data_IF_802496357475
#
_entry.id   IF_802496357475
#
_cell.length_a   1.000
_cell.length_b   1.000
_cell.length_c   1.000
_cell.angle_alpha   90.00
_cell.angle_beta   90.00
_cell.angle_gamma   90.00
#
_symmetry.space_group_name_H-M   'P 1'
#
loop_
_entity.id
_entity.type
_entity.pdbx_description
1 polymer ?
#
# COMPACT_ATOMS: atom_id res chain seq x y z
N UNK A 1 -3.30 -4.06 0.79
CA UNK A 1 -2.52 -2.80 0.99
C UNK A 1 -2.76 -1.64 -0.09
N UNK A 2 -3.11 -0.82 0.21
CA UNK A 2 -3.23 0.71 -0.48
C UNK A 2 -1.91 1.02 -0.39
N UNK A 3 -1.81 1.21 -1.76
CA UNK A 3 -0.25 2.06 -2.60
C UNK A 3 -0.98 3.36 -3.17
N UNK A 4 -1.44 4.47 -1.90
CA UNK A 4 -1.57 5.46 -2.38
C UNK A 4 -0.31 6.41 -2.86
N UNK A 5 0.03 7.06 -3.54
CA UNK A 5 0.97 8.43 -3.85
C UNK A 5 0.63 9.66 -3.86
N UNK A 6 1.27 10.17 -2.82
CA UNK A 6 1.14 11.44 -2.72
C UNK A 6 0.72 12.30 -3.78
N UNK A 7 -0.44 13.01 -3.89
CA UNK A 7 -0.03 14.04 -5.01
C UNK A 7 -1.35 13.05 -6.41
N UNK A 8 -1.68 12.23 -5.92
CA UNK A 8 -2.43 11.31 -7.28
C UNK A 8 -4.39 11.61 -6.91
N UNK A 9 -5.14 11.10 -7.46
CA UNK A 9 -6.29 11.40 -7.41
C UNK A 9 -7.09 9.56 -6.37
N UNK A 10 -5.84 8.61 -6.18
CA UNK A 10 -6.17 7.35 -6.19
C UNK A 10 -6.71 6.96 -6.46
N UNK A 11 -7.31 7.32 -7.85
CA UNK A 11 -8.43 6.53 -8.48
C UNK A 11 -8.04 4.75 -9.24
N UNK A 12 -7.31 5.00 -9.89
CA UNK A 12 -5.75 3.58 -10.10
C UNK A 12 -6.47 2.63 -9.43
N UNK A 13 -6.63 1.64 -9.11
CA UNK A 13 -6.42 1.01 -8.24
C UNK A 13 -5.88 -0.26 -9.05
N UNK A 14 -5.17 -1.70 -8.29
CA UNK A 14 -4.65 -2.46 -8.65
C UNK A 14 -4.90 -3.85 -7.68
N UNK A 15 -5.49 -4.54 -7.76
CA UNK A 15 -5.59 -5.88 -7.24
C UNK A 15 -5.03 -6.94 -7.85
N UNK A 16 -4.21 -7.86 -6.67
CA UNK A 16 -3.20 -9.00 -7.41
C UNK A 16 -3.95 -9.91 -6.62
N UNK A 17 -4.53 -11.09 -7.45
CA UNK A 17 -4.66 -12.35 -7.07
C UNK A 17 -3.59 -13.47 -7.56
N UNK A 18 -3.68 -14.28 -6.89
CA UNK A 18 -2.98 -15.47 -6.83
C UNK A 18 -2.80 -16.94 -6.02
N UNK A 19 -2.52 -17.88 -6.25
CA UNK A 19 -2.83 -19.61 -5.76
C UNK A 19 -1.51 -19.17 -5.02
N UNK A 20 -2.10 -20.35 -3.75
CA UNK A 20 -0.35 -20.36 -2.77
C UNK A 20 0.31 -21.07 -3.60
N UNK A 21 1.80 -21.53 -3.73
CA UNK A 21 2.61 -22.04 -4.22
C UNK A 21 2.95 -22.85 -3.37
N UNK A 22 3.53 -23.88 -3.42
CA UNK A 22 4.26 -25.16 -1.95
C UNK A 22 6.17 -24.18 -2.45
N UNK A 23 6.21 -24.48 -0.99
CA UNK A 23 7.63 -24.16 -0.85
C UNK A 23 8.82 -24.07 -1.74
N UNK A 24 9.05 -25.45 -2.36
CA UNK A 24 9.76 -25.28 -3.47
C UNK A 24 9.40 -24.98 -5.37
N UNK A 25 7.91 -24.67 -4.79
CA UNK A 25 7.56 -24.04 -6.32
C UNK A 25 7.84 -22.70 -6.53
N UNK A 26 8.56 -22.06 -7.24
CA UNK A 26 8.81 -20.63 -7.56
C UNK A 26 8.61 -20.18 -8.70
N UNK A 27 7.16 -20.91 -9.64
CA UNK A 27 6.39 -20.29 -10.91
C UNK A 27 5.20 -19.24 -10.12
N UNK A 28 5.23 -18.43 -10.50
CA UNK A 28 4.03 -17.67 -10.66
C UNK A 28 2.51 -18.41 -10.68
N UNK A 29 1.64 -18.14 -9.94
CA UNK A 29 0.48 -19.09 -10.20
C UNK A 29 -0.61 -17.57 -10.19
N UNK A 30 -0.69 -16.83 -10.97
CA UNK A 30 -1.71 -15.67 -11.13
C UNK A 30 -3.04 -16.56 -11.12
N UNK A 31 -4.46 -15.54 -10.74
CA UNK A 31 -5.75 -16.15 -10.96
C UNK A 31 -6.42 -15.16 -12.13
N UNK A 32 -6.89 -15.68 -13.01
CA UNK A 32 -7.62 -14.89 -14.17
C UNK A 32 -8.73 -16.09 -14.23
N UNK A 33 -9.61 -15.23 -14.67
CA UNK A 33 -11.63 -15.17 -14.41
C UNK A 33 -12.10 -15.01 -13.39
N UNK A 34 -11.78 -14.45 -12.09
CA UNK A 34 -12.60 -14.34 -11.21
C UNK A 34 -13.10 -12.91 -11.16
N UNK A 35 -14.22 -12.83 -10.83
CA UNK A 35 -15.16 -11.70 -10.56
C UNK A 35 -14.46 -10.90 -9.05
N UNK A 36 -14.30 -9.49 -9.24
CA UNK A 36 -13.62 -8.83 -8.27
C UNK A 36 -14.20 -7.28 -7.95
N UNK A 37 -15.04 -7.15 -7.03
CA UNK A 37 -15.74 -6.06 -6.85
C UNK A 37 -14.75 -5.51 -4.76
N UNK A 38 -15.31 -4.02 -5.06
CA UNK A 38 -15.06 -3.36 -3.56
C UNK A 38 -15.82 -2.71 -3.40
N UNK A 39 -17.00 -3.00 -2.27
CA UNK A 39 -17.64 -2.24 -2.18
C UNK A 39 -17.28 -1.42 -0.93
N UNK A 40 -17.66 0.08 -0.83
CA UNK A 40 -17.56 0.95 0.25
C UNK A 40 -18.31 1.03 1.22
N UNK A 41 -18.79 0.26 2.20
CA UNK A 41 -19.81 -0.07 3.48
C UNK A 41 -20.46 1.07 3.97
N UNK A 42 -19.57 2.25 4.01
CA UNK A 42 -20.44 3.27 4.62
C UNK A 42 -21.31 4.11 4.04
N UNK A 43 -20.92 4.35 2.53
CA UNK A 43 -21.88 5.29 1.43
C UNK A 43 -22.44 3.65 0.72
N UNK A 44 -22.50 2.96 0.19
CA UNK A 44 -22.94 1.82 -1.16
C UNK A 44 -21.97 1.93 -1.97
N UNK A 45 -21.20 2.93 -2.26
CA UNK A 45 -20.87 2.42 -3.64
C UNK A 45 -19.76 1.34 -3.74
N UNK A 46 -19.80 0.98 -5.07
CA UNK A 46 -19.39 -0.63 -5.38
C UNK A 46 -18.43 -0.43 -7.03
N UNK A 47 -16.93 -0.66 -6.66
CA UNK A 47 -16.36 -0.41 -7.72
C UNK A 47 -15.66 -1.90 -8.39
N UNK A 48 -16.15 -2.55 -9.70
CA UNK A 48 -15.23 -3.40 -10.18
C UNK A 48 -14.05 -3.01 -10.52
N UNK A 49 -13.09 -3.82 -10.76
CA UNK A 49 -11.97 -4.23 -10.82
C UNK A 49 -11.59 -5.23 -11.90
N UNK A 50 -11.81 -5.37 -13.80
CA UNK A 50 -11.43 -5.87 -14.50
C UNK A 50 -10.23 -6.48 -14.88
N UNK A 51 -9.98 -7.97 -15.13
CA UNK A 51 -9.42 -8.87 -15.17
C UNK A 51 -8.10 -8.60 -16.41
N UNK A 52 -7.02 -8.20 -15.85
CA UNK A 52 -6.20 -8.19 -17.30
C UNK A 52 -5.76 -9.37 -17.68
N UNK A 53 -6.09 -10.49 -17.07
CA UNK A 53 -5.55 -12.02 -17.27
C UNK A 53 -4.26 -12.43 -17.42
N UNK A 54 -3.57 -11.75 -16.54
CA UNK A 54 -2.06 -11.75 -15.71
C UNK A 54 -2.28 -11.59 -13.85
N UNK A 55 -3.14 -11.99 -13.65
CA UNK A 55 -3.35 -12.10 -12.49
C UNK A 55 -3.59 -10.88 -11.51
N UNK A 56 -3.75 -9.66 -12.35
CA UNK A 56 -3.87 -8.26 -12.08
C UNK A 56 -5.32 -8.14 -12.24
N UNK A 57 -6.05 -7.19 -11.75
CA UNK A 57 -7.32 -6.62 -11.94
C UNK A 57 -7.55 -5.11 -11.47
N UNK A 58 -8.07 -4.53 -12.18
CA UNK A 58 -7.88 -3.02 -12.63
C UNK A 58 -9.15 -2.24 -12.38
N UNK A 59 -9.28 -0.95 -11.90
CA UNK A 59 -9.51 -0.06 -12.17
C UNK A 59 -9.53 1.40 -11.80
N UNK A 60 -10.21 2.14 -12.79
CA UNK A 60 -9.89 3.88 -12.78
C UNK A 60 -11.55 4.20 -11.87
N UNK A 61 -12.13 3.96 -11.50
CA UNK A 61 -13.34 4.37 -10.89
C UNK A 61 -13.65 4.08 -9.24
N UNK A 62 -12.31 4.11 -8.50
CA UNK A 62 -12.06 3.67 -7.51
C UNK A 62 -12.18 4.95 -7.05
N UNK A 63 -13.21 5.41 -5.56
CA UNK A 63 -13.31 6.66 -5.09
C UNK A 63 -12.96 7.08 -3.99
N UNK A 64 -11.28 7.19 -3.30
CA UNK A 64 -11.16 6.81 -2.06
C UNK A 64 -11.60 7.92 -1.53
N UNK A 65 -12.27 7.65 0.09
CA UNK A 65 -12.62 8.38 1.09
C UNK A 65 -11.84 7.79 2.75
N UNK A 66 -10.96 8.95 3.14
CA UNK A 66 -10.49 8.44 4.23
C UNK A 66 -11.94 8.29 5.20
N UNK A 67 -11.27 7.64 6.20
CA UNK A 67 -11.99 6.95 6.97
C UNK A 67 -12.97 5.87 6.75
N UNK A 68 -13.65 6.04 5.66
CA UNK A 68 -14.62 5.01 4.90
C UNK A 68 -14.34 3.05 5.26
N UNK A 69 -14.64 2.25 5.71
CA UNK A 69 -14.37 1.26 5.37
C UNK A 69 -15.08 0.37 4.19
N UNK A 70 -14.27 -0.29 3.71
CA UNK A 70 -14.02 -0.90 2.24
C UNK A 70 -14.45 -2.81 2.21
N UNK A 71 -15.22 -3.40 1.82
CA UNK A 71 -15.31 -4.68 1.86
C UNK A 71 -14.93 -5.21 0.31
N UNK A 72 -13.67 -6.19 0.21
CA UNK A 72 -13.47 -6.61 -1.08
C UNK A 72 -14.11 -8.24 -1.23
N UNK A 73 -14.79 -8.23 -2.08
CA UNK A 73 -15.27 -9.47 -2.67
C UNK A 73 -14.66 -10.10 -3.84
N UNK A 74 -14.03 -11.71 -3.49
CA UNK A 74 -13.17 -12.02 -4.74
C UNK A 74 -14.45 -13.59 -4.98
N UNK A 75 -14.99 -13.94 -6.36
CA UNK A 75 -15.71 -15.08 -6.67
C UNK A 75 -14.44 -15.79 -7.69
N UNK A 76 -14.02 -16.64 -7.28
CA UNK A 76 -13.55 -17.64 -7.90
C UNK A 76 -13.57 -19.37 -7.74
N UNK A 77 -14.07 -19.74 -9.17
CA UNK A 77 -14.01 -21.67 -8.74
C UNK A 77 -15.29 -22.09 -7.86
N UNK A 78 -16.68 -20.49 -7.92
CA UNK A 78 -17.96 -21.06 -7.18
C UNK A 78 -17.96 -20.68 -5.61
N UNK A 79 -15.66 -20.45 -4.96
CA UNK A 79 -15.61 -20.30 -4.13
C UNK A 79 -15.41 -18.57 -3.81
N UNK A 80 -16.15 -17.79 -2.60
CA UNK A 80 -16.20 -16.46 -2.43
C UNK A 80 -15.42 -15.90 -0.98
N UNK A 81 -14.38 -14.78 -1.61
CA UNK A 81 -13.20 -14.51 -0.22
C UNK A 81 -13.77 -13.26 -0.31
N UNK A 82 -13.44 -13.12 1.35
CA UNK A 82 -13.98 -11.27 1.07
C UNK A 82 -12.47 -10.99 2.59
N UNK A 83 -12.78 -9.68 2.46
CA UNK A 83 -12.11 -9.41 3.25
C UNK A 83 -12.37 -7.49 3.16
N UNK A 84 -12.10 -6.55 4.53
CA UNK A 84 -12.75 -6.01 4.52
C UNK A 84 -11.50 -5.07 5.57
N UNK A 85 -11.20 -3.24 4.90
CA UNK A 85 -10.19 -2.43 5.52
C UNK A 85 -10.51 -1.21 5.68
N UNK A 86 -10.04 -0.73 6.54
CA UNK A 86 -10.43 1.29 6.41
C UNK A 86 -9.48 1.88 5.73
N UNK A 87 -9.91 2.93 5.35
CA UNK A 87 -8.69 3.29 4.62
C UNK A 87 -7.81 4.39 5.46
N UNK A 88 -7.38 4.37 6.10
CA UNK A 88 -6.51 5.41 7.02
C UNK A 88 -5.74 5.85 6.27
N UNK A 89 -5.78 7.18 7.04
CA UNK A 89 -4.67 8.43 6.55
C UNK A 89 -3.58 8.37 7.39
N UNK A 90 -2.14 7.94 6.25
CA UNK A 90 -0.81 8.44 6.40
C UNK A 90 -0.62 9.96 7.15
N UNK A 91 0.08 9.97 7.94
CA UNK A 91 1.03 11.34 8.42
C UNK A 91 1.42 12.01 7.90
N UNK A 92 1.85 13.32 7.74
CA UNK A 92 2.62 13.83 6.99
C UNK A 92 4.50 13.63 7.09
N UNK A 93 5.12 13.10 6.67
CA UNK A 93 6.85 13.82 7.01
C UNK A 93 6.93 14.78 6.76
N UNK A 94 7.52 15.50 8.52
CA UNK A 94 7.88 16.61 9.30
C UNK A 94 9.06 16.66 8.22
N UNK A 95 10.24 16.27 8.49
CA UNK A 95 11.10 16.32 7.78
C UNK A 95 11.95 14.79 7.96
N UNK A 96 12.90 14.60 6.78
CA UNK A 96 13.88 14.00 6.78
C UNK A 96 15.51 14.39 6.94
N UNK A 97 16.12 13.60 7.13
CA UNK A 97 17.54 14.08 8.02
C UNK A 97 18.78 12.89 7.41
N UNK A 98 19.72 12.95 7.09
CA UNK A 98 20.84 12.09 6.85
C UNK A 98 21.93 12.74 7.66
N UNK A 99 22.47 11.56 8.48
CA UNK A 99 23.86 11.50 9.01
C UNK A 99 24.96 10.64 8.78
N UNK A 100 25.60 10.34 9.06
CA UNK A 100 26.88 9.62 9.48
C UNK A 100 27.53 9.38 10.88
N UNK A 101 26.88 9.81 11.83
CA UNK A 101 27.33 10.55 13.23
C UNK A 101 26.45 9.53 13.86
N UNK A 102 25.66 9.03 13.72
CA UNK A 102 24.41 8.49 14.54
C UNK A 102 24.77 6.99 14.81
N UNK A 103 24.73 6.29 13.39
CA UNK A 103 25.57 5.03 13.49
C UNK A 103 26.51 4.37 13.85
N UNK A 104 26.98 3.01 14.18
CA UNK A 104 28.12 2.43 14.51
C UNK A 104 29.27 2.76 13.83
N UNK A 105 28.87 3.13 12.49
CA UNK A 105 30.04 3.04 10.96
C UNK A 105 29.53 4.41 10.50
N UNK A 106 30.86 4.94 10.58
CA UNK A 106 31.30 6.38 9.92
C UNK A 106 31.12 6.51 8.55
N UNK A 107 30.96 5.09 7.72
CA UNK A 107 31.04 5.04 6.17
C UNK A 107 29.07 4.69 5.99
N UNK A 108 28.65 4.44 7.05
CA UNK A 108 27.00 4.07 6.54
C UNK A 108 26.74 5.88 7.11
N UNK A 109 25.50 5.66 5.92
CA UNK A 109 24.64 6.85 5.67
C UNK A 109 23.39 6.66 6.70
N UNK A 110 23.11 7.01 8.01
CA UNK A 110 22.14 7.13 8.41
C UNK A 110 20.83 7.90 8.42
N UNK A 111 19.51 7.56 8.05
CA UNK A 111 18.59 8.23 7.26
C UNK A 111 17.71 8.16 8.86
N UNK A 112 17.22 9.34 9.08
CA UNK A 112 16.40 10.39 10.23
C UNK A 112 14.85 10.25 9.87
N UNK A 113 13.58 9.76 9.91
CA UNK A 113 12.74 10.37 8.96
C UNK A 113 11.69 10.85 10.28
N UNK A 114 11.55 11.86 10.53
CA UNK A 114 10.29 12.46 11.46
C UNK A 114 8.87 13.05 11.45
N UNK A 115 8.11 12.14 11.88
CA UNK A 115 6.69 12.42 11.70
C UNK A 115 6.01 12.17 12.86
N UNK A 116 4.75 12.64 13.17
CA UNK A 116 3.49 12.97 14.29
C UNK A 116 2.84 11.65 14.60
N UNK A 117 3.03 10.42 15.30
CA UNK A 117 1.94 9.78 15.20
C UNK A 117 0.74 10.66 15.99
N UNK A 118 -0.25 10.17 15.09
CA UNK A 118 -1.94 10.78 15.93
C UNK A 118 -2.19 10.03 17.49
N UNK A 119 -2.46 10.72 18.32
CA UNK A 119 -2.88 10.03 19.53
C UNK A 119 -4.18 9.42 19.42
N UNK A 120 -4.11 8.26 20.01
CA UNK A 120 -5.12 7.49 20.46
C UNK A 120 -5.98 6.79 19.24
N UNK A 121 -4.94 6.47 17.97
CA UNK A 121 -5.13 5.69 17.44
C UNK A 121 -4.70 4.61 16.82
N UNK A 122 -4.93 3.26 16.97
CA UNK A 122 -4.04 2.01 16.40
C UNK A 122 -4.08 1.93 14.98
N UNK A 123 -2.56 2.30 14.96
CA UNK A 123 -2.43 2.32 13.11
C UNK A 123 -0.85 1.72 13.29
N UNK A 124 -0.27 1.08 12.27
CA UNK A 124 0.99 0.73 11.72
C UNK A 124 2.04 1.37 10.79
N UNK A 125 2.73 1.59 10.28
CA UNK A 125 3.54 2.75 9.65
C UNK A 125 4.41 1.25 9.12
N UNK A 126 4.63 1.36 8.12
CA UNK A 126 5.76 0.45 7.07
C UNK A 126 6.34 1.63 5.98
N UNK A 127 7.98 1.85 5.93
CA UNK A 127 8.45 2.38 5.55
C UNK A 127 9.60 1.75 5.03
N UNK A 128 9.53 1.78 3.58
CA UNK A 128 10.90 1.32 2.31
C UNK A 128 11.65 2.82 1.82
N UNK A 129 12.51 2.49 1.64
CA UNK A 129 13.71 2.66 0.84
C UNK A 129 13.75 2.69 -0.88
N UNK A 130 13.69 3.49 -0.86
CA UNK A 130 13.88 2.95 -2.63
C UNK A 130 15.41 3.75 -2.56
N UNK A 131 16.42 3.19 -3.75
CA UNK A 131 17.50 3.43 -3.48
C UNK A 131 17.67 4.43 -4.67
N UNK A 132 18.23 5.72 -4.51
CA UNK A 132 18.01 6.62 -5.60
C UNK A 132 19.24 7.19 -5.76
N UNK A 133 19.48 8.32 -7.04
CA UNK A 133 20.99 8.24 -7.21
C UNK A 133 21.31 9.96 -6.38
N UNK A 134 19.80 10.57 -5.79
CA UNK A 134 20.47 11.98 -5.14
C UNK A 134 20.73 11.68 -3.58
N UNK A 135 21.24 12.82 -3.05
CA UNK A 135 21.62 12.63 -1.66
C UNK A 135 20.98 13.77 -1.18
N UNK A 136 20.37 13.39 0.01
CA UNK A 136 18.85 14.01 0.84
C UNK A 136 19.72 15.12 2.12
N UNK A 137 19.09 16.22 2.53
CA UNK A 137 19.32 16.95 3.44
C UNK A 137 20.61 16.57 4.17
N UNK A 138 21.61 16.97 4.57
CA UNK A 138 22.82 16.79 5.89
C UNK A 138 22.10 17.30 7.34
N UNK A 139 21.95 16.58 8.17
CA UNK A 139 21.81 17.37 9.47
C UNK A 139 22.85 18.32 10.09
N UNK A 140 22.92 19.68 10.00
CA UNK A 140 24.71 20.04 10.66
C UNK A 140 24.18 20.48 12.14
N UNK A 141 24.63 20.20 12.74
CA UNK A 141 25.01 20.00 14.10
C UNK A 141 25.60 21.57 14.35
N UNK A 142 24.75 22.31 15.17
CA UNK A 142 24.83 24.01 15.56
C UNK A 142 25.25 23.82 17.40
#
# INVERSE_FOLDING_TARGET
MYRGEKGTLGNNQTIKLSLTTPYYDTAPNPVAGASVRVENITNGDIFIFEDQQDGRYTTSDFEPMINNTYNLEVIYNNETYTAEETLMPVPEIDRIEQSRELGSDPEELDLTIYFNDPANEVNFYYITFLEGEDLLPTRNNV
#
